data_IF_627407720734
#
_entry.id   IF_627407720734
#
_cell.length_a   1.000
_cell.length_b   1.000
_cell.length_c   1.000
_cell.angle_alpha   90.00
_cell.angle_beta   90.00
_cell.angle_gamma   90.00
#
_symmetry.space_group_name_H-M   'P 1'
#
loop_
_entity.id
_entity.type
_entity.pdbx_description
1 polymer ?
#
# COMPACT_ATOMS: atom_id res chain seq x y z
N UNK A 1 -18.36 -6.35 0.31
CA UNK A 1 -16.95 -6.38 0.77
C UNK A 1 -15.90 -6.45 -1.12
N UNK A 2 -15.11 -5.43 -0.94
CA UNK A 2 -14.75 -5.24 -2.48
C UNK A 2 -13.22 -5.95 -2.33
N UNK A 3 -12.67 -6.81 -3.09
CA UNK A 3 -11.63 -7.37 -2.83
C UNK A 3 -10.17 -6.91 -4.25
N UNK A 4 -9.28 -6.30 -3.79
CA UNK A 4 -8.02 -5.87 -4.41
C UNK A 4 -6.72 -6.70 -4.31
N UNK A 5 -5.91 -5.63 -5.16
CA UNK A 5 -4.18 -6.02 -5.05
C UNK A 5 -3.46 -5.00 -5.03
N UNK A 6 -2.44 -5.06 -4.04
CA UNK A 6 -1.51 -4.62 -4.22
C UNK A 6 0.26 -4.88 -5.34
N UNK A 7 0.64 -4.00 -6.04
CA UNK A 7 1.24 -4.00 -6.62
C UNK A 7 2.47 -3.68 -7.25
N UNK A 8 3.76 -4.26 -7.11
CA UNK A 8 4.93 -3.40 -7.56
C UNK A 8 6.11 -3.85 -8.80
N UNK A 9 7.01 -4.09 -9.11
CA UNK A 9 7.61 -4.59 -10.27
C UNK A 9 8.16 -6.09 -9.72
N UNK A 10 7.68 -6.48 -8.72
CA UNK A 10 8.03 -7.67 -8.12
C UNK A 10 6.67 -8.52 -8.47
N UNK A 11 5.59 -7.90 -9.89
CA UNK A 11 4.47 -8.58 -10.53
C UNK A 11 4.82 -8.38 -11.79
N UNK A 12 5.79 -7.62 -11.62
CA UNK A 12 6.10 -7.28 -13.44
C UNK A 12 5.70 -8.54 -14.34
N UNK A 13 4.86 -8.03 -15.56
CA UNK A 13 3.46 -8.84 -16.09
C UNK A 13 2.22 -9.19 -15.73
N UNK A 14 1.96 -8.82 -14.94
CA UNK A 14 0.51 -9.14 -14.33
C UNK A 14 -0.03 -8.29 -14.94
N UNK A 15 -1.50 -8.87 -15.71
CA UNK A 15 -2.30 -7.80 -16.32
C UNK A 15 -3.39 -7.91 -15.71
N UNK A 16 -3.88 -6.51 -15.01
CA UNK A 16 -4.62 -5.94 -14.30
C UNK A 16 -6.26 -6.08 -14.72
N UNK A 17 -5.70 -5.97 -16.29
CA UNK A 17 -7.20 -6.02 -16.87
C UNK A 17 -7.90 -7.49 -16.95
N UNK A 18 -6.71 -8.53 -16.78
CA UNK A 18 -7.32 -9.77 -16.31
C UNK A 18 -7.53 -9.96 -14.77
N UNK A 19 -6.89 -9.52 -13.85
CA UNK A 19 -7.58 -9.55 -12.63
C UNK A 19 -8.78 -8.84 -12.67
N UNK A 20 -8.95 -7.61 -12.94
CA UNK A 20 -10.36 -6.98 -13.43
C UNK A 20 -11.33 -8.44 -13.84
N UNK A 21 -11.39 -8.99 -14.64
CA UNK A 21 -12.21 -10.33 -14.94
C UNK A 21 -12.09 -11.48 -14.20
N UNK A 22 -10.72 -11.46 -13.22
CA UNK A 22 -10.98 -12.46 -11.43
C UNK A 22 -11.81 -11.74 -10.78
N UNK A 23 -12.59 -10.83 -11.23
CA UNK A 23 -13.18 -10.13 -10.04
C UNK A 23 -12.95 -8.94 -8.93
N UNK A 24 -11.22 -8.76 -9.29
CA UNK A 24 -10.65 -7.22 -8.42
C UNK A 24 -10.68 -6.38 -9.04
N UNK A 25 -11.22 -5.25 -8.16
CA UNK A 25 -12.45 -3.96 -7.98
C UNK A 25 -11.79 -2.94 -7.37
N UNK A 26 -10.24 -3.23 -7.42
CA UNK A 26 -9.09 -2.03 -7.12
C UNK A 26 -7.88 -2.46 -6.89
N UNK A 27 -7.04 -1.67 -7.04
CA UNK A 27 -5.48 -1.67 -7.02
C UNK A 27 -4.87 -0.92 -6.32
N UNK A 28 -3.42 -1.20 -5.50
CA UNK A 28 -2.68 -0.38 -5.06
C UNK A 28 -1.52 -0.33 -5.32
N UNK A 29 -0.72 1.20 -6.20
CA UNK A 29 0.47 0.19 -7.04
C UNK A 29 1.62 1.29 -6.20
N UNK A 30 2.88 0.70 -6.36
CA UNK A 30 3.56 1.38 -5.63
C UNK A 30 4.37 2.34 -7.09
N UNK A 31 4.69 3.12 -6.18
CA UNK A 31 5.48 4.24 -6.34
C UNK A 31 6.96 4.01 -6.38
N UNK A 32 7.16 4.27 -5.45
CA UNK A 32 8.79 3.93 -4.90
C UNK A 32 9.14 3.04 -3.84
N UNK A 33 10.30 2.94 -3.27
CA UNK A 33 10.86 2.34 -2.21
C UNK A 33 12.09 3.30 -1.89
N UNK A 34 11.81 4.46 -1.05
CA UNK A 34 12.61 5.91 -0.56
C UNK A 34 12.58 6.27 -2.19
N UNK A 35 14.06 6.53 -2.40
CA UNK A 35 14.17 7.24 -3.68
C UNK A 35 14.05 5.97 -5.03
N UNK A 36 14.28 4.85 -5.06
CA UNK A 36 14.27 3.92 -5.90
C UNK A 36 12.56 3.62 -6.48
N UNK A 37 12.65 3.95 -7.63
CA UNK A 37 11.74 4.08 -8.59
C UNK A 37 10.76 2.72 -9.20
N UNK A 38 9.86 2.81 -8.65
CA UNK A 38 9.16 1.43 -9.58
C UNK A 38 9.46 1.35 -11.16
N UNK A 39 9.60 0.85 -11.53
CA UNK A 39 9.45 0.44 -12.87
C UNK A 39 8.74 0.16 -13.74
N UNK A 40 7.78 -0.11 -13.24
CA UNK A 40 6.59 -1.32 -13.49
C UNK A 40 5.31 -0.33 -13.21
N UNK A 41 5.51 0.88 -12.36
CA UNK A 41 4.08 1.14 -12.06
C UNK A 41 3.26 1.62 -13.25
N UNK A 42 4.16 3.25 -14.59
CA UNK A 42 3.36 3.20 -15.62
C UNK A 42 2.48 2.08 -16.03
N UNK A 43 3.01 0.91 -16.46
CA UNK A 43 2.35 -0.16 -17.21
C UNK A 43 1.59 -0.54 -16.41
N UNK A 44 1.43 -0.77 -15.24
CA UNK A 44 0.79 -0.93 -14.07
C UNK A 44 -0.65 -0.15 -13.99
N UNK A 45 -0.35 1.52 -14.07
CA UNK A 45 -1.30 2.16 -13.76
C UNK A 45 -2.20 2.92 -15.56
N UNK A 46 -1.55 2.28 -16.45
CA UNK A 46 -2.29 2.16 -17.51
C UNK A 46 -3.16 1.28 -17.88
N UNK A 47 -2.66 -0.15 -17.25
CA UNK A 47 -3.38 -1.43 -17.42
C UNK A 47 -4.56 -1.24 -16.49
N UNK A 48 -4.53 -0.75 -14.75
CA UNK A 48 -5.64 -0.65 -14.08
C UNK A 48 -6.33 0.31 -14.73
N UNK A 49 -5.90 1.58 -15.29
CA UNK A 49 -7.19 2.75 -15.82
C UNK A 49 -8.09 1.90 -17.07
N UNK A 50 -7.33 0.81 -17.69
CA UNK A 50 -7.93 0.05 -18.57
C UNK A 50 -8.86 -0.33 -18.59
N UNK A 51 -8.73 -0.91 -17.42
CA UNK A 51 -9.76 -2.26 -16.26
C UNK A 51 -10.52 -1.29 -15.81
N UNK A 52 -10.19 -0.01 -15.59
CA UNK A 52 -11.66 0.48 -14.51
C UNK A 52 -11.77 0.40 -13.15
N UNK A 53 -10.72 -0.13 -12.68
CA UNK A 53 -10.28 -0.32 -11.48
C UNK A 53 -10.28 1.11 -10.67
N UNK A 54 -10.63 0.77 -9.10
CA UNK A 54 -10.14 1.96 -8.52
C UNK A 54 -8.79 2.01 -8.03
N UNK A 55 -7.98 2.93 -8.14
CA UNK A 55 -6.32 2.52 -8.29
C UNK A 55 -5.85 4.41 -7.08
N UNK A 56 -5.47 3.12 -6.12
CA UNK A 56 -4.58 4.34 -5.12
C UNK A 56 -2.85 3.87 -5.39
N UNK A 57 -2.36 4.50 -4.46
CA UNK A 57 -0.83 4.23 -4.72
C UNK A 57 -0.15 4.15 -3.37
N UNK A 58 0.89 3.71 -3.38
CA UNK A 58 1.70 3.72 -1.92
C UNK A 58 3.07 3.94 -2.29
N UNK A 59 3.58 4.37 -1.24
CA UNK A 59 5.28 4.98 -1.09
C UNK A 59 5.64 4.50 0.41
N UNK A 60 6.81 2.88 0.00
CA UNK A 60 7.24 2.41 0.83
C UNK A 60 8.64 3.66 1.38
N UNK A 61 8.14 4.11 2.60
CA UNK A 61 8.56 5.10 3.14
C UNK A 61 9.95 4.50 3.92
N UNK A 62 11.29 4.77 3.69
CA UNK A 62 12.42 4.64 4.51
C UNK A 62 12.80 5.93 5.57
N UNK A 63 13.78 5.25 6.57
CA UNK A 63 13.94 5.93 7.29
C UNK A 63 14.82 7.38 6.83
N UNK A 64 14.65 8.31 7.34
CA UNK A 64 16.31 8.72 6.79
C UNK A 64 17.78 8.45 7.15
N UNK A 65 17.79 7.81 8.31
CA UNK A 65 18.87 6.89 8.35
C UNK A 65 19.83 6.15 7.35
N UNK A 66 18.53 5.64 6.62
CA UNK A 66 19.12 4.70 5.47
C UNK A 66 18.93 5.02 4.20
N UNK A 67 19.63 6.87 4.23
CA UNK A 67 20.56 7.63 3.30
C UNK A 67 19.57 8.57 2.10
N UNK A 68 18.29 8.73 2.49
CA UNK A 68 17.59 9.57 1.57
C UNK A 68 16.47 10.26 2.88
N UNK A 69 16.46 11.81 2.44
CA UNK A 69 15.70 12.70 3.08
C UNK A 69 13.83 12.16 3.13
N UNK A 70 13.11 12.66 3.83
CA UNK A 70 11.74 12.25 3.47
C UNK A 70 11.23 13.76 2.29
N UNK A 71 12.15 14.41 2.29
CA UNK A 71 11.92 15.24 1.13
C UNK A 71 11.98 14.38 -0.31
N UNK A 72 13.54 14.03 -0.26
CA UNK A 72 14.28 13.53 -1.74
C UNK A 72 12.81 12.29 -2.20
N UNK A 73 12.62 11.22 -0.92
CA UNK A 73 11.53 10.37 -1.11
C UNK A 73 9.95 10.80 -1.66
N UNK A 74 9.70 11.71 -1.26
CA UNK A 74 8.65 12.21 -1.78
C UNK A 74 8.50 12.99 -3.44
N UNK A 75 9.63 13.71 -3.89
CA UNK A 75 10.34 14.13 -4.74
C UNK A 75 10.14 13.06 -5.83
N UNK A 76 11.16 11.53 -5.33
CA UNK A 76 10.99 10.58 -6.39
C UNK A 76 9.24 9.77 -7.03
N UNK A 77 9.10 9.76 -6.11
CA UNK A 77 7.30 9.45 -5.17
C UNK A 77 6.28 10.37 -6.77
N UNK A 78 6.63 11.55 -6.40
CA UNK A 78 5.55 12.42 -7.23
C UNK A 78 5.88 12.09 -8.56
N UNK A 79 7.58 12.06 -8.96
CA UNK A 79 8.19 11.95 -10.29
C UNK A 79 7.46 11.00 -11.22
N UNK A 80 7.67 9.68 -10.09
CA UNK A 80 6.88 8.13 -10.67
C UNK A 80 5.34 8.64 -11.08
N UNK A 81 4.74 9.32 -9.90
CA UNK A 81 3.18 9.41 -9.98
C UNK A 81 3.12 10.42 -11.41
N UNK A 82 3.95 11.22 -11.63
CA UNK A 82 3.26 12.12 -12.48
C UNK A 82 2.58 13.36 -12.38
N UNK A 83 1.51 13.04 -13.34
CA UNK A 83 0.01 14.24 -13.58
C UNK A 83 -0.89 13.26 -12.62
N UNK A 84 -0.64 12.14 -12.43
CA UNK A 84 -2.04 11.26 -11.55
C UNK A 84 -2.61 11.32 -10.74
N UNK A 85 -1.98 12.54 -9.44
CA UNK A 85 -2.51 12.59 -8.17
C UNK A 85 -3.12 11.77 -7.74
N UNK A 86 -2.78 10.77 -7.62
CA UNK A 86 -3.84 9.36 -7.01
C UNK A 86 -4.08 9.09 -5.27
N UNK A 87 -4.56 8.73 -4.79
CA UNK A 87 -4.86 9.30 -3.29
C UNK A 87 -3.16 7.88 -2.85
N UNK A 88 -2.28 8.52 -1.83
CA UNK A 88 -1.18 8.05 -1.26
C UNK A 88 -1.47 7.14 0.15
N UNK A 89 -1.17 5.69 0.02
CA UNK A 89 -0.86 5.23 1.52
C UNK A 89 0.86 5.24 1.32
N UNK A 90 1.43 5.79 3.17
CA UNK A 90 3.04 5.48 3.59
C UNK A 90 3.18 4.44 4.09
N UNK A 91 3.31 3.76 3.44
CA UNK A 91 3.90 1.56 3.77
C UNK A 91 5.21 2.40 4.61
N UNK A 92 4.67 1.98 6.33
CA UNK A 92 5.56 1.80 7.39
C UNK A 92 5.83 0.79 7.54
N UNK A 93 6.76 0.12 7.17
CA UNK A 93 7.40 -0.85 7.58
C UNK A 93 8.76 -1.33 7.87
N UNK A 94 9.55 -0.01 7.18
CA UNK A 94 11.17 -0.39 7.18
C UNK A 94 11.42 -0.74 8.52
N UNK A 95 12.82 -1.89 8.08
CA UNK A 95 13.38 -2.47 9.37
C UNK A 95 14.17 -1.22 10.33
N UNK A 96 14.60 -0.24 9.95
CA UNK A 96 15.13 0.82 10.42
C UNK A 96 13.98 1.51 11.32
N UNK A 97 13.00 1.44 11.35
CA UNK A 97 11.77 1.98 12.31
C UNK A 97 11.60 3.60 11.64
N UNK A 98 10.50 4.17 11.90
CA UNK A 98 10.16 5.77 11.63
C UNK A 98 10.10 6.28 12.93
N UNK A 99 9.55 7.67 12.87
CA UNK A 99 9.49 8.33 13.93
C UNK A 99 8.02 8.90 13.72
N UNK A 100 6.85 9.48 14.46
CA UNK A 100 5.43 9.94 14.16
C UNK A 100 6.33 11.04 13.00
N UNK A 101 6.97 12.01 13.34
CA UNK A 101 7.31 12.99 12.64
C UNK A 101 8.25 12.49 11.01
N UNK A 102 8.64 11.58 10.95
CA UNK A 102 8.51 11.09 9.54
C UNK A 102 7.52 10.86 8.25
N UNK A 103 6.63 10.61 9.48
CA UNK A 103 5.30 9.76 8.83
C UNK A 103 4.74 11.28 8.84
N UNK A 104 4.65 12.53 9.70
CA UNK A 104 3.73 13.53 9.67
C UNK A 104 4.06 14.24 8.46
N UNK A 105 5.84 14.55 8.10
CA UNK A 105 6.59 14.87 6.98
C UNK A 105 6.61 14.53 5.79
N UNK A 106 6.19 13.24 5.36
CA UNK A 106 5.51 13.02 4.13
C UNK A 106 4.39 13.05 4.18
N UNK A 107 3.45 13.08 4.77
CA UNK A 107 2.20 13.26 4.55
C UNK A 107 1.95 14.95 4.42
N UNK A 108 3.05 15.39 4.91
CA UNK A 108 2.83 17.42 4.78
C UNK A 108 2.95 17.34 3.40
N UNK A 109 4.49 16.73 3.02
CA UNK A 109 4.90 17.57 1.66
C UNK A 109 4.25 16.79 0.78
N UNK A 110 3.53 15.86 0.38
CA UNK A 110 2.68 14.93 -0.47
C UNK A 110 1.21 15.88 -0.56
N UNK A 111 0.81 15.94 0.49
CA UNK A 111 -0.38 17.05 1.14
C UNK A 111 0.12 18.28 0.20
N UNK A 112 0.72 19.18 0.22
CA UNK A 112 1.31 20.10 -0.09
C UNK A 112 1.23 20.34 -1.69
N UNK A 113 1.91 19.27 -2.43
CA UNK A 113 1.86 18.79 -3.59
C UNK A 113 1.12 18.47 -4.29
N UNK A 114 -0.52 18.48 -3.80
CA UNK A 114 -1.74 18.06 -3.99
C UNK A 114 -2.11 16.70 -3.87
N UNK A 115 -1.45 15.85 -3.44
CA UNK A 115 -1.41 14.42 -3.71
C UNK A 115 -2.52 14.17 -1.76
N UNK A 116 -3.47 14.07 -1.94
CA UNK A 116 -4.36 13.30 -1.38
C UNK A 116 -3.26 12.44 -0.11
N UNK A 117 -3.39 12.17 1.29
CA UNK A 117 -2.34 11.11 1.57
C UNK A 117 -3.68 10.53 2.03
N UNK A 118 -4.16 9.22 1.37
CA UNK A 118 -5.25 8.30 2.27
C UNK A 118 -5.17 7.64 3.76
N UNK A 119 -3.96 7.20 4.01
CA UNK A 119 -3.57 7.18 5.45
C UNK A 119 -2.18 6.07 5.33
N UNK A 120 -1.99 5.49 6.27
CA UNK A 120 -0.57 4.13 6.59
C UNK A 120 -0.62 3.05 6.25
N UNK A 121 -0.08 2.23 5.72
CA UNK A 121 0.32 1.29 5.54
C UNK A 121 1.20 0.40 6.60
N UNK A 122 0.81 -0.84 7.72
CA UNK A 122 1.83 -1.32 8.19
C UNK A 122 1.13 -2.99 8.72
N UNK A 123 2.18 -3.53 9.47
CA UNK A 123 1.79 -4.94 10.24
C UNK A 123 1.74 -4.42 11.41
N UNK A 124 0.90 -5.66 12.48
CA UNK A 124 1.10 -5.37 14.34
C UNK A 124 1.89 -5.05 14.88
N UNK A 125 3.46 -6.58 14.47
CA UNK A 125 4.41 -6.28 15.43
C UNK A 125 5.67 -5.39 15.23
N UNK A 126 5.63 -4.82 13.67
CA UNK A 126 6.75 -3.28 13.51
C UNK A 126 5.90 -2.46 14.30
N UNK A 127 4.78 -2.28 13.90
CA UNK A 127 4.01 -0.74 14.98
C UNK A 127 4.01 -0.94 16.35
N UNK A 128 3.50 -1.97 16.54
CA UNK A 128 3.95 -2.06 18.38
C UNK A 128 5.27 -2.12 18.80
N UNK A 129 6.55 -2.41 17.92
CA UNK A 129 7.97 -2.40 18.46
C UNK A 129 9.01 -1.55 17.80
N UNK A 130 8.20 -0.84 16.66
CA UNK A 130 9.14 0.45 16.24
C UNK A 130 8.57 1.62 16.52
N UNK A 131 7.28 1.58 16.25
CA UNK A 131 6.19 2.81 16.71
C UNK A 131 5.34 2.91 18.53
N UNK A 132 5.75 1.85 18.83
CA UNK A 132 5.76 1.75 20.48
C UNK A 132 4.02 2.17 20.41
N UNK A 133 3.25 1.32 19.46
CA UNK A 133 1.86 1.09 19.27
C UNK A 133 1.34 2.81 19.03
N UNK A 134 1.99 3.53 18.41
CA UNK A 134 1.64 4.91 18.22
C UNK A 134 0.07 5.10 17.62
N UNK A 135 -0.60 6.22 18.28
CA UNK A 135 -1.84 6.44 17.59
C UNK A 135 -1.94 6.85 16.22
N UNK A 136 -2.83 6.02 15.16
CA UNK A 136 -2.72 6.06 13.49
C UNK A 136 -3.58 7.08 13.19
N UNK A 137 -4.60 7.01 13.53
CA UNK A 137 -5.28 8.28 13.37
C UNK A 137 -5.11 9.72 12.97
N UNK A 138 -3.71 10.06 13.60
CA UNK A 138 -3.54 11.67 12.60
C UNK A 138 -3.23 11.32 11.22
N UNK A 139 -2.80 10.31 10.67
CA UNK A 139 -2.45 9.86 9.73
C UNK A 139 -3.09 9.61 8.45
N UNK A 140 -4.25 9.17 8.57
CA UNK A 140 -5.13 9.18 8.21
C UNK A 140 -6.19 7.58 8.60
N UNK A 141 -6.48 6.96 7.39
CA UNK A 141 -7.06 5.55 7.25
C UNK A 141 -5.89 4.20 7.62
N UNK A 142 -6.22 3.25 8.00
CA UNK A 142 -5.09 2.36 8.35
C UNK A 142 -5.78 1.48 7.29
N UNK A 143 -4.38 0.77 6.27
CA UNK A 143 -4.19 -0.30 5.68
C UNK A 143 -3.72 -1.30 6.67
N UNK A 144 -4.05 -2.62 6.72
CA UNK A 144 -3.42 -3.28 7.75
C UNK A 144 -3.40 -4.76 7.37
N UNK A 145 -1.93 -5.38 7.22
CA UNK A 145 -1.33 -6.56 6.87
C UNK A 145 -1.42 -7.60 7.85
N UNK A 146 -2.41 -8.55 8.01
CA UNK A 146 -2.73 -9.36 9.02
C UNK A 146 -2.78 -10.69 7.91
N UNK A 147 -1.99 -11.77 8.04
CA UNK A 147 -2.22 -12.75 7.30
C UNK A 147 -2.72 -14.17 7.59
N UNK A 148 -2.78 -14.35 9.09
CA UNK A 148 -2.85 -15.55 9.73
C UNK A 148 -2.32 -16.81 9.42
N UNK A 149 -3.20 -17.55 8.87
CA UNK A 149 -2.74 -18.81 7.94
C UNK A 149 -2.14 -18.69 7.11
N UNK A 150 -2.21 -17.40 6.36
CA UNK A 150 -1.60 -17.43 4.87
C UNK A 150 -1.94 -17.66 3.62
N UNK A 151 -3.29 -18.08 4.01
CA UNK A 151 -3.90 -19.34 2.07
C UNK A 151 -3.17 -18.75 0.91
N UNK A 152 -2.69 -20.04 0.22
CA UNK A 152 -2.89 -19.49 -1.07
C UNK A 152 -4.05 -19.61 -2.29
N UNK A 153 -4.40 -18.95 -2.70
CA UNK A 153 -5.53 -19.44 -3.34
C UNK A 153 -6.46 -18.15 -4.17
N UNK A 154 -7.23 -18.01 -5.02
CA UNK A 154 -8.24 -16.87 -5.12
C UNK A 154 -8.51 -15.99 -4.10
N UNK A 155 -8.75 -14.71 -4.53
CA UNK A 155 -8.64 -13.85 -2.75
C UNK A 155 -10.16 -14.15 -2.45
N UNK A 156 -11.24 -14.48 -3.31
CA UNK A 156 -12.25 -14.96 -2.24
C UNK A 156 -12.81 -16.39 -1.40
N UNK A 157 -11.99 -17.11 -2.54
CA UNK A 157 -11.65 -18.61 -1.96
C UNK A 157 -11.03 -17.87 -0.07
N UNK A 158 -9.68 -17.47 0.01
CA UNK A 158 -9.13 -17.47 0.69
C UNK A 158 -8.99 -16.46 1.85
N UNK A 159 -10.10 -15.75 1.52
CA UNK A 159 -10.43 -14.20 2.73
C UNK A 159 -11.48 -15.32 3.75
N UNK A 160 -10.83 -15.40 4.74
CA UNK A 160 -11.66 -15.68 5.83
C UNK A 160 -12.46 -15.25 6.95
N UNK A 161 -12.90 -13.52 6.36
CA UNK A 161 -13.99 -13.20 7.11
C UNK A 161 -13.13 -12.68 8.64
N UNK A 162 -13.85 -11.79 9.19
CA UNK A 162 -13.49 -11.38 10.73
C UNK A 162 -12.44 -10.55 10.91
N UNK A 163 -12.90 -8.72 10.63
CA UNK A 163 -11.27 -7.87 10.53
C UNK A 163 -10.56 -8.22 11.61
N UNK A 164 -8.96 -8.31 11.46
CA UNK A 164 -8.45 -8.35 12.40
C UNK A 164 -8.85 -7.20 13.37
N UNK A 165 -7.97 -7.24 14.68
CA UNK A 165 -7.87 -6.36 15.37
C UNK A 165 -6.89 -5.07 14.66
N UNK A 166 -6.99 -3.88 15.08
CA UNK A 166 -6.61 -2.48 15.24
C UNK A 166 -5.57 -2.88 15.73
N UNK A 167 -4.58 -1.26 14.98
CA UNK A 167 -3.11 -0.90 16.03
C UNK A 167 -3.29 0.53 15.87
N UNK A 168 -2.87 1.14 16.98
CA UNK A 168 -2.95 2.20 17.12
C UNK A 168 -3.81 3.17 17.23
N UNK A 169 -4.73 2.20 18.18
CA UNK A 169 -6.33 2.92 18.72
C UNK A 169 -7.44 2.90 17.13
N UNK A 170 -6.99 2.58 16.17
CA UNK A 170 -7.88 2.40 15.00
C UNK A 170 -8.19 1.13 14.11
N UNK A 171 -9.22 0.52 13.99
CA UNK A 171 -9.05 -0.74 13.24
C UNK A 171 -9.13 -0.04 11.75
N UNK A 172 -8.47 -1.32 10.94
CA UNK A 172 -8.23 -0.75 9.50
C UNK A 172 -9.29 -0.97 8.53
N UNK A 173 -9.46 -0.03 7.62
CA UNK A 173 -10.29 0.13 6.77
C UNK A 173 -10.06 -0.84 5.38
N UNK A 174 -8.87 -0.96 5.46
CA UNK A 174 -8.22 -2.19 3.95
C UNK A 174 -7.20 -2.72 4.96
N UNK A 175 -7.56 -4.20 4.61
CA UNK A 175 -6.68 -5.37 5.36
C UNK A 175 -6.01 -6.01 3.91
N UNK A 176 -5.26 -6.23 3.84
CA UNK A 176 -3.76 -7.18 3.36
C UNK A 176 -4.03 -8.18 3.90
N UNK A 177 -4.58 -9.47 3.68
CA UNK A 177 -5.61 -10.84 4.12
C UNK A 177 -4.62 -12.03 4.10
N UNK A 178 -3.56 -11.64 2.70
CA UNK A 178 -2.71 -12.79 2.53
C UNK A 178 -1.80 -12.44 1.52
N UNK A 179 -0.75 -12.79 1.59
CA UNK A 179 0.94 -12.35 1.07
C UNK A 179 0.54 -13.40 -0.54
N UNK A 180 -0.22 -14.36 -0.51
CA UNK A 180 -0.02 -15.58 -1.47
C UNK A 180 -0.99 -15.70 -2.77
N UNK A 181 -1.62 -14.72 -2.50
CA UNK A 181 -3.40 -14.69 -3.57
C UNK A 181 -2.76 -15.20 -4.86
N UNK A 182 -4.17 -15.66 -5.53
CA UNK A 182 -3.43 -16.02 -6.85
C UNK A 182 -4.62 -15.58 -7.78
N UNK A 183 -4.19 -14.28 -8.45
CA UNK A 183 -4.15 -13.32 -9.08
C UNK A 183 -3.78 -13.01 -10.42
N UNK A 184 -4.34 -13.37 -11.87
CA UNK A 184 -4.00 -13.48 -12.88
C UNK A 184 -2.92 -14.03 -13.26
N UNK A 185 -2.34 -15.36 -12.96
CA UNK A 185 -1.60 -16.41 -12.76
C UNK A 185 -0.62 -16.05 -12.18
N UNK A 186 -0.30 -14.91 -11.26
CA UNK A 186 0.75 -14.48 -9.92
C UNK A 186 0.37 -14.78 -8.83
N UNK A 187 1.35 -14.95 -7.39
CA UNK A 187 1.18 -15.13 -6.59
C UNK A 187 1.29 -13.59 -6.03
N UNK A 188 -0.10 -13.23 -5.19
CA UNK A 188 0.11 -11.95 -5.41
C UNK A 188 -0.49 -11.43 -3.67
N UNK A 189 0.11 -9.94 -3.18
CA UNK A 189 -0.61 -9.92 -1.80
C UNK A 189 -2.30 -9.20 -2.34
N UNK A 190 -3.56 -9.57 -1.62
CA UNK A 190 -4.75 -9.71 -1.51
C UNK A 190 -5.04 -9.17 -0.55
N UNK A 191 -6.06 -7.96 -0.84
CA UNK A 191 -6.74 -7.13 0.20
C UNK A 191 -8.14 -6.77 0.06
N UNK A 192 -9.05 -6.83 0.98
CA UNK A 192 -10.41 -6.81 1.33
C UNK A 192 -10.71 -4.83 1.74
N UNK A 193 -11.81 -4.61 1.22
CA UNK A 193 -11.92 -3.37 1.37
C UNK A 193 -13.39 -3.23 2.46
N UNK A 194 -13.54 -2.79 3.53
CA UNK A 194 -14.49 -2.32 4.58
C UNK A 194 -15.89 -1.44 3.06
#
# INVERSE_FOLDING_TARGET
>A
MRFGIDVSEHQDGLSLVRAAREGIEFAILRTTDGTYRDRCFSSHLADARAAGLDISVYHYLRNPSEGTSIAEQVEASLEVMGGAALPMWLDCETPAGLSRDHIAEAHALFTQRGVRVAGIYTYPHWWRWRMFGADTRPFGLLWLAAHGADPEGPPRDVFPGGWPRGVGKQKPAVWQFSSRGCVAGFSVDVNAWA
#
